data_IF_405160777374
#
_entry.id   IF_405160777374
#
_cell.length_a   1.000
_cell.length_b   1.000
_cell.length_c   1.000
_cell.angle_alpha   90.00
_cell.angle_beta   90.00
_cell.angle_gamma   90.00
#
_symmetry.space_group_name_H-M   'P 1'
#
loop_
_entity.id
_entity.type
_entity.pdbx_description
1 polymer ?
#
# COMPACT_ATOMS: atom_id res chain seq x y z
N UNK A 1 16.30 3.80 -4.48
CA UNK A 1 15.26 3.70 -4.19
C UNK A 1 14.29 3.68 -3.07
N UNK A 2 13.51 4.71 -3.10
CA UNK A 2 12.26 4.99 -2.09
C UNK A 2 11.40 4.10 -1.90
N UNK A 3 10.77 3.49 -0.33
CA UNK A 3 10.26 2.61 -0.07
C UNK A 3 8.95 3.69 0.66
N UNK A 4 7.83 3.97 0.21
CA UNK A 4 6.96 5.01 1.19
C UNK A 4 6.12 3.83 1.77
N UNK A 5 5.33 3.44 2.94
CA UNK A 5 4.48 2.55 3.64
C UNK A 5 3.46 3.97 4.49
N UNK A 6 1.94 3.70 4.16
CA UNK A 6 1.37 4.46 4.77
C UNK A 6 0.00 3.57 5.14
N UNK A 7 0.10 4.25 6.66
CA UNK A 7 -0.81 3.25 7.65
C UNK A 7 -2.47 3.51 7.52
N UNK A 8 -3.29 2.94 6.69
CA UNK A 8 -4.55 3.10 6.53
C UNK A 8 -5.63 2.94 7.59
N UNK A 9 -4.89 2.46 9.03
CA UNK A 9 -5.71 1.65 10.00
C UNK A 9 -6.40 2.72 10.47
N UNK A 10 -6.36 4.07 10.54
CA UNK A 10 -7.33 4.84 11.30
C UNK A 10 -8.22 5.46 9.91
N UNK A 11 -7.47 4.83 8.50
CA UNK A 11 -8.76 5.78 7.55
C UNK A 11 -9.86 4.63 7.60
N UNK A 12 -10.86 4.46 7.98
CA UNK A 12 -12.02 3.61 7.96
C UNK A 12 -12.82 3.85 7.12
N UNK A 13 -12.96 4.98 6.80
CA UNK A 13 -13.91 5.82 5.90
C UNK A 13 -13.73 6.18 4.55
N UNK A 14 -12.52 6.10 3.98
CA UNK A 14 -12.66 6.57 2.68
C UNK A 14 -12.24 5.68 1.40
N UNK A 15 -13.24 5.54 0.77
CA UNK A 15 -12.82 5.99 -0.81
C UNK A 15 -13.67 6.69 -1.83
N UNK A 16 -13.57 7.98 -1.42
CA UNK A 16 -13.49 8.68 -2.27
C UNK A 16 -12.38 8.54 -4.10
N UNK A 17 -13.65 8.47 -5.05
CA UNK A 17 -12.79 8.26 -6.16
C UNK A 17 -11.42 9.39 -6.19
N UNK A 18 -11.51 10.45 -5.78
CA UNK A 18 -10.25 11.28 -5.88
C UNK A 18 -9.25 10.88 -4.62
N UNK A 19 -9.26 10.09 -3.98
CA UNK A 19 -7.94 9.38 -2.62
C UNK A 19 -7.66 8.31 -3.72
N UNK A 20 -8.63 7.56 -4.33
CA UNK A 20 -7.90 6.37 -5.28
C UNK A 20 -6.84 6.75 -6.12
N UNK A 21 -6.94 7.96 -7.45
CA UNK A 21 -6.50 8.72 -8.31
C UNK A 21 -5.21 8.93 -7.49
N UNK A 22 -5.13 9.42 -6.01
CA UNK A 22 -4.12 10.25 -5.82
C UNK A 22 -3.26 8.69 -5.18
N UNK A 23 -3.59 7.47 -4.48
CA UNK A 23 -2.80 6.56 -4.57
C UNK A 23 -2.08 5.82 -6.19
N UNK A 24 -2.77 6.12 -6.79
CA UNK A 24 -2.42 5.30 -7.83
C UNK A 24 -1.39 6.28 -8.38
N UNK A 25 -1.69 7.49 -8.66
CA UNK A 25 -0.73 8.37 -9.58
C UNK A 25 0.88 8.35 -8.36
N UNK A 26 0.92 8.43 -7.01
CA UNK A 26 2.01 8.09 -6.27
C UNK A 26 2.51 6.31 -6.04
N UNK A 27 1.92 5.80 -6.69
CA UNK A 27 2.49 4.14 -6.75
C UNK A 27 3.20 4.39 -8.13
N UNK A 28 2.80 4.96 -8.96
CA UNK A 28 3.62 5.20 -10.48
C UNK A 28 4.10 5.80 -10.62
N UNK A 29 4.47 7.10 -9.74
CA UNK A 29 5.59 8.01 -9.54
C UNK A 29 6.50 7.42 -8.68
N UNK A 30 6.13 6.66 -7.61
CA UNK A 30 7.69 5.75 -6.96
C UNK A 30 7.86 4.93 -8.10
N UNK A 31 7.49 4.13 -8.33
CA UNK A 31 7.46 2.68 -8.89
C UNK A 31 8.52 3.77 -10.60
N UNK A 32 8.15 4.36 -11.39
CA UNK A 32 9.03 5.49 -12.19
C UNK A 32 10.77 5.76 -11.67
N UNK A 33 10.34 6.09 -10.30
CA UNK A 33 12.01 6.54 -9.91
C UNK A 33 12.42 5.18 -9.13
N UNK A 34 11.96 4.15 -9.50
CA UNK A 34 12.80 3.03 -8.84
C UNK A 34 12.54 2.74 -7.36
N UNK A 35 11.21 2.70 -6.65
CA UNK A 35 10.58 3.13 -5.67
C UNK A 35 9.62 2.12 -5.65
N UNK A 36 8.84 2.04 -4.50
CA UNK A 36 7.51 1.60 -4.10
C UNK A 36 6.52 1.94 -3.19
N UNK A 37 5.26 2.13 -3.11
CA UNK A 37 4.19 2.61 -2.15
C UNK A 37 3.68 0.68 -1.55
N UNK A 38 4.08 1.08 -0.62
CA UNK A 38 3.04 -0.30 0.43
C UNK A 38 1.80 0.25 1.30
N UNK A 39 0.95 -0.17 1.18
CA UNK A 39 -0.29 0.28 1.78
C UNK A 39 -0.37 -1.02 3.43
N UNK A 40 0.07 -0.69 4.89
CA UNK A 40 -0.38 -1.34 5.57
C UNK A 40 -1.41 -1.13 6.64
N UNK A 41 -2.12 -1.93 6.94
CA UNK A 41 -3.37 -2.09 7.99
C UNK A 41 -4.92 -1.54 7.13
N UNK A 42 -4.93 -2.44 5.48
CA UNK A 42 -6.20 -1.71 5.10
C UNK A 42 -7.30 -2.66 5.25
N UNK A 43 -8.28 -1.54 5.68
CA UNK A 43 -10.05 -2.21 5.96
C UNK A 43 -10.25 -3.49 4.55
N UNK A 44 -11.21 -4.03 4.80
CA UNK A 44 -12.41 -5.02 3.76
C UNK A 44 -12.67 -3.85 3.19
N UNK A 45 -13.31 -2.55 3.47
CA UNK A 45 -14.12 -1.65 3.01
C UNK A 45 -13.04 -1.67 1.29
N UNK A 46 -11.96 -0.86 2.15
CA UNK A 46 -10.85 -0.91 0.83
C UNK A 46 -10.18 -1.34 0.15
N UNK A 47 -10.10 -2.29 0.87
CA UNK A 47 -9.72 -3.64 -0.32
C UNK A 47 -10.46 -3.88 -1.33
N UNK A 48 -11.96 -4.03 -0.70
CA UNK A 48 -12.53 -4.35 -1.96
C UNK A 48 -12.88 -2.94 -3.38
N UNK A 49 -12.68 -1.97 -2.65
CA UNK A 49 -12.13 -1.06 -3.70
C UNK A 49 -10.83 -0.80 -4.53
N UNK A 50 -10.23 -1.18 -3.63
CA UNK A 50 -8.65 -1.67 -4.53
C UNK A 50 -8.61 -2.52 -5.62
N UNK A 51 -9.54 -3.43 -5.18
CA UNK A 51 -9.77 -4.77 -6.14
C UNK A 51 -10.68 -4.03 -7.54
N UNK A 52 -11.69 -3.37 -7.08
CA UNK A 52 -13.30 -2.80 -8.08
C UNK A 52 -12.40 -1.96 -9.08
N UNK A 53 -11.40 -1.03 -8.48
CA UNK A 53 -10.57 -0.33 -9.42
C UNK A 53 -9.40 -0.91 -10.37
N UNK A 54 -9.11 -2.00 -9.88
CA UNK A 54 -7.82 -2.07 -10.56
C UNK A 54 -6.55 -2.10 -9.64
N UNK A 55 -6.65 -0.93 -8.98
CA UNK A 55 -5.61 -0.14 -8.68
C UNK A 55 -4.62 -1.17 -7.43
N UNK A 56 -5.06 -2.04 -6.86
CA UNK A 56 -4.58 -3.51 -6.30
C UNK A 56 -3.03 -3.70 -7.53
N UNK A 57 -3.33 -3.65 -9.34
CA UNK A 57 -2.93 -4.25 -10.13
C UNK A 57 -1.52 -3.29 -10.20
N UNK A 58 -2.15 -2.19 -10.34
CA UNK A 58 -0.99 -0.57 -10.35
C UNK A 58 -0.16 -0.64 -9.06
N UNK A 59 -0.98 -1.04 -7.50
CA UNK A 59 0.63 -1.37 -6.47
C UNK A 59 0.96 -2.67 -6.67
N UNK A 60 0.46 -3.51 -7.44
CA UNK A 60 1.09 -5.12 -7.04
C UNK A 60 0.42 -5.54 -5.72
N UNK A 61 0.06 -6.69 -6.15
CA UNK A 61 -1.01 -7.26 -4.63
C UNK A 61 -0.24 -7.81 -3.48
N UNK A 62 1.28 -7.98 -3.67
CA UNK A 62 2.10 -8.25 -2.54
C UNK A 62 2.53 -6.96 -1.63
N UNK A 63 2.09 -5.62 -2.16
CA UNK A 63 2.04 -4.49 -1.60
C UNK A 63 1.20 -3.80 -0.41
N UNK A 64 0.12 -4.35 -0.60
CA UNK A 64 -0.93 -4.70 0.33
C UNK A 64 -1.31 -5.20 1.42
N UNK A 65 -1.50 -4.75 2.71
CA UNK A 65 -0.88 -5.61 3.97
C UNK A 65 -2.33 -5.48 4.62
N UNK A 66 -3.32 -6.38 4.60
CA UNK A 66 -4.78 -6.41 5.55
C UNK A 66 -4.56 -5.61 6.50
N UNK A 67 -5.68 -4.99 7.48
CA UNK A 67 -5.82 -4.91 8.79
C UNK A 67 -6.05 -6.08 9.43
N UNK A 68 -5.10 -6.40 10.56
CA UNK A 68 -5.52 -7.71 11.97
C UNK A 68 -6.02 -7.14 13.12
N UNK A 69 -5.88 -7.83 14.12
CA UNK A 69 -6.11 -7.54 15.17
C UNK A 69 -5.28 -7.25 16.21
N UNK A 70 -4.00 -7.22 15.69
CA UNK A 70 -2.65 -6.89 16.09
C UNK A 70 -2.35 -5.22 15.68
N UNK A 71 -2.14 -4.32 16.48
CA UNK A 71 -2.11 -2.66 16.03
C UNK A 71 -1.10 -2.28 15.30
N UNK A 72 0.05 -2.89 15.34
CA UNK A 72 1.37 -2.94 14.43
C UNK A 72 1.59 -3.81 13.58
N UNK A 73 1.40 -4.83 13.55
CA UNK A 73 1.63 -6.11 12.84
C UNK A 73 1.64 -6.08 10.92
N UNK A 74 0.46 -5.44 10.61
CA UNK A 74 0.44 -5.29 9.39
C UNK A 74 1.70 -4.34 8.80
N UNK A 75 2.00 -3.33 9.84
CA UNK A 75 2.97 -2.15 9.47
C UNK A 75 4.35 -2.76 9.39
N UNK A 76 4.85 -3.71 10.13
CA UNK A 76 5.80 -4.53 10.75
C UNK A 76 5.98 -5.37 9.39
N UNK A 77 5.17 -5.75 8.81
CA UNK A 77 4.92 -6.59 7.90
C UNK A 77 5.45 -5.82 6.39
N UNK A 78 5.18 -4.38 6.49
CA UNK A 78 5.08 -3.76 5.16
C UNK A 78 6.89 -3.13 5.72
N UNK A 79 6.88 -2.73 6.78
CA UNK A 79 8.53 -2.28 6.68
C UNK A 79 9.77 -3.51 6.73
N UNK A 80 9.30 -4.75 7.13
CA UNK A 80 10.01 -5.98 6.54
C UNK A 80 9.81 -5.91 5.12
N UNK A 81 9.06 -6.17 4.18
CA UNK A 81 8.17 -6.17 2.97
C UNK A 81 9.08 -5.13 1.77
N UNK A 82 9.53 -3.63 2.83
CA UNK A 82 9.96 -2.77 1.90
C UNK A 82 11.82 -2.91 2.09
N UNK A 83 11.89 -3.50 3.53
CA UNK A 83 13.31 -3.54 3.67
C UNK A 83 13.78 -5.01 2.58
N UNK A 84 13.44 -5.93 2.43
CA UNK A 84 13.52 -7.18 1.69
C UNK A 84 13.34 -6.51 0.34
N UNK A 85 13.09 -5.80 0.00
CA UNK A 85 12.72 -5.25 -1.62
C UNK A 85 14.14 -4.65 -1.98
N UNK A 86 14.23 -3.74 -1.22
CA UNK A 86 15.89 -2.42 -1.20
C UNK A 86 16.45 -3.37 -1.07
N UNK A 87 17.12 -4.61 -0.03
CA UNK A 87 17.76 -5.43 -0.14
C UNK A 87 18.39 -5.94 -1.41
N UNK A 88 17.23 -6.45 -2.45
CA UNK A 88 17.08 -7.20 -3.29
C UNK A 88 17.67 -6.74 -4.71
N UNK A 89 17.15 -5.18 -4.50
CA UNK A 89 17.49 -3.90 -5.41
C UNK A 89 19.06 -2.79 -5.14
N UNK A 90 19.65 -3.60 -4.80
CA UNK A 90 20.92 -3.46 -4.55
C UNK A 90 21.91 -4.47 -5.20
#
# INVERSE_FOLDING_TARGET
SPVVILSMREVADIPSATMMTVLERRAKELRQAGGRLLLAGVHPALARTLRETHLADALGADNVFPADREVFHALDEAVDAGNRWLAAAR
#
